data_IF_011738208578
#
_entry.id   IF_011738208578
#
_cell.length_a   1.000
_cell.length_b   1.000
_cell.length_c   1.000
_cell.angle_alpha   90.00
_cell.angle_beta   90.00
_cell.angle_gamma   90.00
#
_symmetry.space_group_name_H-M   'P 1'
#
loop_
_entity.id
_entity.type
_entity.pdbx_description
1 polymer ?
#
# COMPACT_ATOMS: atom_id res chain seq x y z
N UNK A 1 15.64 -11.81 16.41
CA UNK A 1 16.69 -11.08 16.64
C UNK A 1 17.15 -10.81 15.09
N UNK A 2 17.99 -11.19 15.31
CA UNK A 2 19.44 -11.01 14.24
C UNK A 2 18.85 -10.95 12.69
N UNK A 3 18.05 -11.97 12.31
CA UNK A 3 17.83 -12.04 10.79
C UNK A 3 16.95 -10.76 10.59
N UNK A 4 16.14 -10.27 11.57
CA UNK A 4 14.51 -8.82 10.87
C UNK A 4 16.18 -7.92 10.82
N UNK A 5 17.23 -7.56 11.89
CA UNK A 5 18.21 -6.50 11.63
C UNK A 5 19.06 -6.56 10.60
N UNK A 6 18.96 -8.03 10.03
CA UNK A 6 19.85 -8.53 8.96
C UNK A 6 19.11 -7.79 7.34
N UNK A 7 17.73 -8.39 7.94
CA UNK A 7 17.05 -8.37 6.14
C UNK A 7 16.35 -6.20 6.18
N UNK A 8 16.39 -5.84 7.18
CA UNK A 8 15.63 -4.67 7.11
C UNK A 8 17.31 -3.61 6.72
N UNK A 9 18.52 -3.98 7.01
CA UNK A 9 19.55 -3.12 6.58
C UNK A 9 19.68 -3.68 4.98
N UNK A 10 19.47 -4.74 4.79
CA UNK A 10 19.72 -5.53 2.67
C UNK A 10 18.25 -4.24 2.12
N UNK A 11 16.91 -4.31 2.94
CA UNK A 11 16.38 -3.09 2.14
C UNK A 11 16.84 -2.14 2.18
N UNK A 12 16.80 -1.40 3.18
CA UNK A 12 17.56 -0.05 3.12
C UNK A 12 18.66 0.04 2.40
N UNK A 13 19.09 -1.03 2.15
CA UNK A 13 20.95 -0.68 1.42
C UNK A 13 20.36 -0.92 -0.31
N UNK A 14 19.26 -1.37 -0.76
CA UNK A 14 18.95 -1.86 -2.03
C UNK A 14 17.57 -0.57 -2.32
N UNK A 15 16.43 -0.61 -1.51
CA UNK A 15 15.96 0.76 -1.95
C UNK A 15 16.32 2.30 -1.77
N UNK A 16 17.15 2.39 -0.77
CA UNK A 16 17.63 3.88 -0.62
C UNK A 16 18.17 4.49 -1.87
N UNK A 17 18.88 3.69 -2.44
CA UNK A 17 19.73 4.13 -3.34
C UNK A 17 18.91 4.62 -4.95
N UNK A 18 18.26 3.16 -4.84
CA UNK A 18 17.26 2.99 -6.14
C UNK A 18 15.93 4.71 -6.48
N UNK A 19 15.70 4.76 -5.21
CA UNK A 19 14.83 5.91 -4.52
C UNK A 19 15.26 7.29 -5.27
N UNK A 20 16.68 7.55 -4.49
CA UNK A 20 17.49 8.57 -4.99
C UNK A 20 17.98 8.76 -6.40
N UNK A 21 18.25 7.04 -7.00
CA UNK A 21 17.89 7.34 -8.95
C UNK A 21 16.89 7.80 -9.19
N UNK A 22 15.95 6.99 -9.24
CA UNK A 22 14.78 7.13 -9.20
C UNK A 22 14.80 6.75 -10.70
N UNK A 23 13.61 7.39 -11.64
CA UNK A 23 13.65 7.17 -13.30
C UNK A 23 12.91 5.51 -13.45
N UNK A 24 13.51 5.20 -14.32
CA UNK A 24 13.67 3.82 -14.86
C UNK A 24 13.89 2.58 -14.03
N UNK A 25 15.64 2.48 -13.49
CA UNK A 25 15.60 1.74 -12.12
C UNK A 25 14.29 1.76 -11.24
N UNK A 26 14.05 2.71 -10.87
CA UNK A 26 13.20 2.99 -9.82
C UNK A 26 11.76 1.86 -10.24
N UNK A 27 10.88 2.08 -11.53
CA UNK A 27 10.47 1.68 -11.89
C UNK A 27 9.87 0.36 -12.21
N UNK A 28 11.35 0.02 -12.72
CA UNK A 28 11.24 -1.67 -12.93
C UNK A 28 11.43 -2.02 -11.38
N UNK A 29 11.89 -1.53 -10.46
CA UNK A 29 12.06 -2.44 -8.98
C UNK A 29 10.66 -1.92 -8.55
N UNK A 30 9.58 -1.38 -8.76
CA UNK A 30 8.11 -1.18 -8.00
C UNK A 30 7.75 -2.05 -9.36
N UNK A 31 7.80 -2.30 -10.41
CA UNK A 31 7.30 -3.80 -11.04
C UNK A 31 7.30 -4.86 -10.62
N UNK A 32 8.62 -5.14 -10.37
CA UNK A 32 8.86 -6.55 -9.42
C UNK A 32 8.38 -6.30 -8.21
N UNK A 33 8.02 -5.47 -7.46
CA UNK A 33 7.96 -5.49 -6.41
C UNK A 33 6.09 -5.64 -6.04
N UNK A 34 5.47 -5.39 -7.39
CA UNK A 34 3.97 -5.19 -7.64
C UNK A 34 3.77 -6.81 -8.16
N UNK A 35 4.27 -7.33 -8.52
CA UNK A 35 4.14 -8.54 -9.23
C UNK A 35 4.23 -9.86 -7.81
N UNK A 36 4.99 -9.35 -7.34
CA UNK A 36 5.12 -9.91 -5.99
C UNK A 36 4.21 -10.24 -5.00
N UNK A 37 3.85 -8.50 -4.51
CA UNK A 37 2.67 -8.39 -4.19
C UNK A 37 1.30 -8.74 -4.50
N UNK A 38 1.10 -8.83 -5.86
CA UNK A 38 0.22 -9.35 -6.22
C UNK A 38 0.22 -11.42 -6.59
N UNK A 39 1.44 -11.79 -6.28
CA UNK A 39 1.49 -13.49 -6.30
C UNK A 39 0.46 -13.28 -4.55
N UNK A 40 1.54 -12.78 -3.78
CA UNK A 40 0.84 -13.06 -2.26
C UNK A 40 -0.68 -12.63 -2.38
N UNK A 41 -1.79 -12.06 -3.29
CA UNK A 41 -3.17 -11.85 -3.25
C UNK A 41 -3.30 -13.01 -4.29
N UNK A 42 -2.81 -13.18 -5.11
CA UNK A 42 -3.30 -14.77 -5.77
C UNK A 42 -2.71 -16.16 -4.52
N UNK A 43 -1.89 -16.09 -3.87
CA UNK A 43 -1.62 -17.30 -2.68
C UNK A 43 -2.48 -17.20 -1.63
N UNK A 44 -2.92 -16.01 -0.99
CA UNK A 44 -3.92 -15.70 -0.47
C UNK A 44 -5.31 -16.89 -1.40
N UNK A 45 -6.03 -16.09 -2.43
CA UNK A 45 -6.86 -17.00 -2.86
C UNK A 45 -6.74 -18.53 -3.04
N UNK A 46 -5.59 -18.62 -3.43
CA UNK A 46 -5.34 -20.50 -3.33
C UNK A 46 -5.75 -21.28 -2.33
N UNK A 47 -5.46 -20.59 -0.85
CA UNK A 47 -6.03 -21.29 0.18
C UNK A 47 -7.43 -21.59 0.10
N UNK A 48 -8.70 -21.19 -0.79
CA UNK A 48 -9.68 -21.53 -0.94
C UNK A 48 -10.13 -22.37 -2.10
N UNK A 49 -9.31 -21.75 -3.24
CA UNK A 49 -9.06 -21.87 -4.62
C UNK A 49 -8.08 -21.87 -5.02
N UNK A 50 -7.10 -22.44 -6.30
CA UNK A 50 -6.34 -22.41 -7.16
C UNK A 50 -6.74 -21.91 -8.22
N UNK A 51 -6.26 -21.00 -8.40
CA UNK A 51 -6.59 -20.19 -9.88
C UNK A 51 -5.86 -20.78 -11.06
N UNK A 52 -6.34 -20.81 -12.35
CA UNK A 52 -5.65 -21.50 -13.65
C UNK A 52 -4.04 -20.67 -13.54
N UNK A 53 -2.86 -21.01 -13.82
CA UNK A 53 -2.07 -20.52 -14.21
C UNK A 53 -2.09 -19.54 -15.42
N UNK A 54 -2.92 -19.73 -16.54
CA UNK A 54 -3.15 -18.39 -17.53
C UNK A 54 -3.75 -17.29 -16.81
N UNK A 55 -4.60 -17.42 -15.84
CA UNK A 55 -5.64 -16.50 -14.83
C UNK A 55 -4.54 -15.35 -14.37
N UNK A 56 -3.23 -16.31 -13.78
CA UNK A 56 -2.59 -15.82 -12.58
C UNK A 56 -1.14 -14.67 -13.48
N UNK A 57 -0.97 -15.21 -14.50
CA UNK A 57 -0.06 -14.41 -15.48
C UNK A 57 -1.14 -13.38 -15.93
N UNK A 58 -2.27 -13.49 -16.38
CA UNK A 58 -3.11 -12.08 -17.12
C UNK A 58 -3.21 -11.59 -16.34
N UNK A 59 -3.34 -11.84 -14.67
CA UNK A 59 -3.89 -10.76 -13.57
C UNK A 59 -2.41 -9.99 -13.64
N UNK A 60 -1.33 -10.47 -12.95
CA UNK A 60 0.55 -9.75 -12.61
C UNK A 60 0.17 -8.65 -14.38
N UNK A 61 -0.18 -9.20 -15.88
CA UNK A 61 -0.29 -8.64 -16.68
C UNK A 61 -0.90 -7.37 -16.62
N UNK A 62 -2.30 -7.51 -16.28
CA UNK A 62 -2.83 -6.03 -16.45
C UNK A 62 -2.78 -5.03 -15.43
N UNK A 63 -2.17 -6.26 -13.97
CA UNK A 63 -1.47 -5.32 -13.00
C UNK A 63 0.17 -4.49 -13.55
N UNK A 64 0.97 -4.54 -14.34
CA UNK A 64 1.96 -3.92 -14.90
C UNK A 64 1.29 -3.07 -15.97
N UNK A 65 -0.06 -3.56 -16.83
CA UNK A 65 -0.23 -2.19 -17.18
C UNK A 65 -0.73 -1.43 -17.23
N UNK A 66 -1.36 -1.31 -15.54
CA UNK A 66 -2.26 -0.20 -15.02
C UNK A 66 -0.91 0.46 -14.36
N UNK A 67 0.02 0.20 -13.93
CA UNK A 67 1.48 0.64 -13.58
C UNK A 67 2.07 1.58 -14.19
N UNK A 68 2.54 1.09 -15.73
CA UNK A 68 3.25 1.38 -16.03
C UNK A 68 2.04 2.50 -17.76
N UNK A 69 1.20 2.01 -17.92
CA UNK A 69 0.28 2.59 -19.00
C UNK A 69 0.06 3.88 -18.53
N UNK A 70 0.05 4.25 -16.92
CA UNK A 70 -0.53 5.36 -16.43
C UNK A 70 -0.11 6.47 -16.52
N UNK A 71 1.22 6.36 -17.58
CA UNK A 71 2.03 7.31 -17.40
C UNK A 71 1.84 8.75 -18.33
N UNK A 72 0.87 9.35 -17.89
CA UNK A 72 0.29 10.89 -18.58
C UNK A 72 0.87 11.84 -17.13
N UNK A 73 2.36 12.23 -17.23
CA UNK A 73 2.42 13.78 -16.94
C UNK A 73 1.49 14.12 -15.92
N UNK A 74 1.96 14.90 -14.78
CA UNK A 74 1.55 15.04 -13.64
C UNK A 74 0.58 14.16 -12.77
N UNK A 75 1.18 14.78 -11.10
CA UNK A 75 -0.11 14.84 -10.51
C UNK A 75 -1.17 14.71 -10.10
N UNK A 76 -1.95 16.14 -11.25
CA UNK A 76 -3.09 16.61 -11.54
C UNK A 76 -4.28 15.82 -12.07
N UNK A 77 -3.72 15.10 -12.98
CA UNK A 77 -4.26 14.43 -13.73
C UNK A 77 -4.42 12.62 -13.91
N UNK A 78 -4.55 12.77 -12.32
CA UNK A 78 -5.73 10.65 -12.66
C UNK A 78 -6.42 10.47 -12.92
N UNK A 79 -5.82 10.34 -14.38
CA UNK A 79 -6.22 10.01 -15.54
C UNK A 79 -5.41 8.61 -15.47
N UNK A 80 -6.52 7.75 -14.53
CA UNK A 80 -7.04 6.46 -14.97
C UNK A 80 -7.73 6.24 -16.33
N UNK A 81 -6.89 5.91 -17.10
CA UNK A 81 -7.26 5.70 -18.27
C UNK A 81 -8.44 4.51 -18.24
N UNK A 82 -9.84 5.02 -19.00
CA UNK A 82 -11.06 4.47 -18.73
C UNK A 82 -10.51 3.40 -19.75
N UNK A 83 -9.71 3.59 -20.78
CA UNK A 83 -9.57 2.38 -21.48
C UNK A 83 -9.03 1.30 -21.29
N UNK A 84 -7.84 2.09 -20.28
CA UNK A 84 -7.09 0.57 -19.20
C UNK A 84 -8.00 0.03 -18.17
N UNK A 85 -8.99 0.56 -17.49
CA UNK A 85 -10.49 -0.05 -16.70
C UNK A 85 -10.69 -0.82 -17.58
N UNK A 86 -11.07 -0.16 -18.48
CA UNK A 86 -12.43 -1.32 -19.66
C UNK A 86 -11.56 -2.37 -20.31
N UNK A 87 -9.93 -2.42 -20.65
CA UNK A 87 -9.69 -3.57 -21.11
C UNK A 87 -8.80 -4.79 -19.79
N UNK A 88 -8.59 -4.09 -18.54
CA UNK A 88 -8.78 -5.08 -17.56
C UNK A 88 -9.62 -5.72 -17.14
N UNK A 89 -11.33 -5.13 -17.03
CA UNK A 89 -12.50 -5.67 -17.02
C UNK A 89 -12.59 -6.37 -18.08
N UNK A 90 -12.49 -6.18 -19.10
CA UNK A 90 -12.83 -6.93 -19.94
C UNK A 90 -11.56 -8.69 -19.93
N UNK A 91 -10.24 -8.40 -19.85
CA UNK A 91 -9.45 -9.29 -20.11
C UNK A 91 -9.75 -10.24 -18.61
N UNK A 92 -9.97 -9.86 -17.26
CA UNK A 92 -10.79 -10.38 -16.48
C UNK A 92 -11.86 -11.15 -16.33
N UNK A 93 -12.57 -10.52 -17.07
CA UNK A 93 -14.40 -11.28 -17.22
C UNK A 93 -14.80 -11.77 -18.50
N UNK A 94 -14.14 -11.82 -19.23
CA UNK A 94 -14.48 -12.81 -20.44
C UNK A 94 -13.57 -14.32 -20.28
N UNK A 95 -12.94 -14.43 -19.79
CA UNK A 95 -12.50 -16.12 -19.32
C UNK A 95 -13.43 -16.56 -18.69
N UNK A 96 -13.86 -15.97 -17.91
CA UNK A 96 -14.66 -17.16 -17.24
C UNK A 96 -16.58 -17.62 -17.97
N UNK A 97 -16.41 -16.90 -18.89
CA UNK A 97 -16.97 -17.97 -19.82
C UNK A 97 -16.85 -19.08 -20.35
N UNK A 98 -15.19 -19.33 -20.77
CA UNK A 98 -14.64 -20.63 -20.97
C UNK A 98 -14.18 -21.13 -19.90
N UNK A 99 -14.33 -20.95 -18.89
CA UNK A 99 -14.42 -21.99 -17.49
C UNK A 99 -15.43 -22.39 -17.80
N UNK A 100 -15.54 -24.04 -17.84
CA UNK A 100 -17.05 -24.31 -17.53
C UNK A 100 -17.02 -25.24 -16.14
N UNK A 101 -15.88 -25.09 -15.58
CA UNK A 101 -15.83 -25.61 -14.49
C UNK A 101 -16.02 -24.24 -13.44
N UNK A 102 -16.62 -24.14 -12.56
CA UNK A 102 -16.92 -23.64 -11.51
C UNK A 102 -15.88 -23.54 -10.40
N UNK A 103 -15.20 -24.62 -10.36
CA UNK A 103 -14.49 -24.95 -9.48
C UNK A 103 -13.11 -24.32 -9.88
N UNK A 104 -12.90 -23.58 -11.36
CA UNK A 104 -11.65 -23.63 -11.76
C UNK A 104 -11.37 -22.06 -11.90
N UNK A 105 -12.57 -21.13 -12.38
CA UNK A 105 -12.32 -19.72 -12.73
C UNK A 105 -13.72 -19.13 -12.68
N UNK A 106 -14.27 -18.10 -11.59
CA UNK A 106 -15.87 -17.67 -11.96
C UNK A 106 -15.29 -15.80 -11.99
N UNK A 107 -17.03 -15.01 -11.93
CA UNK A 107 -16.85 -13.98 -11.64
C UNK A 107 -16.55 -13.55 -10.43
N UNK A 108 -16.58 -14.07 -9.28
CA UNK A 108 -16.40 -14.14 -7.95
C UNK A 108 -14.82 -13.61 -8.12
N UNK A 109 -13.98 -14.98 -8.59
CA UNK A 109 -12.58 -14.84 -9.11
C UNK A 109 -12.14 -13.69 -9.63
N UNK A 110 -13.13 -13.23 -10.64
CA UNK A 110 -12.49 -11.83 -11.49
C UNK A 110 -12.61 -10.29 -10.94
N UNK A 111 -14.18 -10.72 -10.14
CA UNK A 111 -13.87 -8.64 -9.48
C UNK A 111 -12.93 -8.71 -8.23
N UNK A 112 -12.28 -10.56 -7.35
CA UNK A 112 -11.66 -10.41 -6.49
C UNK A 112 -9.98 -9.60 -7.12
N UNK A 113 -9.84 -10.35 -8.38
CA UNK A 113 -8.69 -10.03 -8.92
C UNK A 113 -8.39 -8.49 -9.59
N UNK A 114 -9.77 -8.09 -10.02
CA UNK A 114 -9.36 -6.76 -10.20
C UNK A 114 -9.84 -5.69 -9.61
N UNK A 115 -10.52 -5.87 -7.76
CA UNK A 115 -10.11 -5.06 -7.09
C UNK A 115 -8.89 -4.91 -6.37
N UNK A 116 -7.97 -5.67 -6.41
CA UNK A 116 -6.14 -5.88 -5.97
C UNK A 116 -5.50 -5.40 -6.88
N UNK A 117 -5.48 -5.33 -8.42
CA UNK A 117 -4.93 -4.77 -9.37
C UNK A 117 -5.46 -3.28 -9.61
N UNK A 118 -7.04 -2.96 -9.13
CA UNK A 118 -7.16 -1.40 -9.00
C UNK A 118 -6.47 -0.83 -7.57
N UNK A 119 -6.35 -1.59 -7.01
CA UNK A 119 -5.72 -1.03 -5.22
C UNK A 119 -4.59 -1.21 -5.29
N UNK A 120 -3.56 -2.04 -5.91
CA UNK A 120 -1.81 -2.07 -5.79
C UNK A 120 -1.76 -1.25 -7.13
N UNK A 121 -2.52 -1.42 -8.42
CA UNK A 121 -1.87 -0.89 -9.20
C UNK A 121 -1.90 0.78 -8.89
N UNK A 122 -3.09 1.32 -8.43
CA UNK A 122 -3.14 2.67 -7.94
C UNK A 122 -1.97 3.05 -7.17
N UNK A 123 -1.83 2.66 -6.27
CA UNK A 123 -0.28 2.28 -5.17
C UNK A 123 0.92 2.65 -5.97
N UNK A 124 1.07 1.38 -6.69
CA UNK A 124 2.10 1.98 -6.87
C UNK A 124 2.65 2.45 -7.91
N UNK A 125 2.09 2.31 -9.00
CA UNK A 125 2.15 3.64 -10.27
C UNK A 125 2.29 5.05 -9.48
N UNK A 126 1.30 5.29 -8.40
CA UNK A 126 1.39 6.32 -7.46
C UNK A 126 2.70 6.63 -7.03
N UNK A 127 3.72 5.54 -6.22
CA UNK A 127 4.81 5.25 -6.03
C UNK A 127 6.07 6.20 -6.83
N UNK A 128 5.65 5.54 -8.21
CA UNK A 128 6.84 5.64 -9.25
C UNK A 128 6.54 7.48 -9.71
N UNK A 129 5.36 8.09 -9.87
CA UNK A 129 5.03 9.41 -9.93
C UNK A 129 5.30 10.11 -8.76
N UNK A 130 5.12 9.61 -7.56
CA UNK A 130 5.86 10.45 -6.41
C UNK A 130 7.46 10.63 -6.78
N UNK A 131 8.21 9.46 -6.68
CA UNK A 131 9.00 9.75 -6.99
C UNK A 131 9.97 10.62 -8.13
N UNK A 132 9.53 10.23 -8.93
CA UNK A 132 9.91 11.36 -10.57
C UNK A 132 9.17 12.88 -10.15
N UNK A 133 8.33 12.75 -9.71
CA UNK A 133 7.96 14.20 -9.14
C UNK A 133 8.84 14.78 -8.29
N UNK A 134 8.91 14.69 -7.50
CA UNK A 134 10.25 14.94 -5.80
C UNK A 134 10.07 14.13 -5.05
N UNK A 135 11.34 12.92 -4.68
CA UNK A 135 11.36 11.70 -3.83
C UNK A 135 10.58 12.30 -2.44
N UNK A 136 11.04 13.20 -1.86
CA UNK A 136 10.65 14.32 -0.78
C UNK A 136 8.99 14.00 -0.26
N UNK A 137 8.83 13.74 -1.20
CA UNK A 137 6.71 13.33 -0.78
C UNK A 137 6.70 12.03 -0.52
N UNK A 138 7.76 11.63 -1.27
CA UNK A 138 7.61 9.82 -0.26
C UNK A 138 7.92 9.71 1.04
N UNK A 139 9.07 10.56 0.81
CA UNK A 139 9.43 10.57 2.24
C UNK A 139 9.06 11.18 3.34
N UNK A 140 7.94 11.89 2.88
CA UNK A 140 6.78 12.60 3.83
C UNK A 140 5.76 11.30 4.21
N UNK A 141 5.29 10.82 3.30
CA UNK A 141 4.18 9.54 3.61
C UNK A 141 4.90 8.73 4.24
N UNK A 142 6.16 8.38 3.88
CA UNK A 142 6.81 7.16 4.69
C UNK A 142 7.02 7.76 5.99
N UNK A 143 7.35 9.08 6.54
CA UNK A 143 7.48 9.38 7.84
C UNK A 143 6.11 9.75 8.62
N UNK A 144 4.93 9.75 7.94
CA UNK A 144 3.31 9.44 8.25
C UNK A 144 3.45 8.62 8.98
N UNK A 145 3.59 7.37 8.45
CA UNK A 145 3.42 6.15 8.60
C UNK A 145 3.99 5.45 9.63
N UNK A 146 5.52 5.61 9.19
CA UNK A 146 6.39 4.85 10.50
C UNK A 146 6.65 5.43 12.14
N UNK A 147 6.14 6.80 12.33
CA UNK A 147 6.22 7.65 13.15
C UNK A 147 4.89 7.13 14.11
N UNK A 148 3.55 6.76 13.04
CA UNK A 148 2.47 6.40 13.58
C UNK A 148 2.36 5.32 14.04
N UNK A 149 3.23 4.64 13.81
CA UNK A 149 3.13 2.83 14.04
C UNK A 149 4.04 3.17 15.21
N UNK A 150 4.85 3.52 15.33
CA UNK A 150 6.11 3.59 16.13
C UNK A 150 5.74 4.02 17.48
N UNK A 151 5.22 5.28 17.55
CA UNK A 151 4.46 6.05 18.93
C UNK A 151 3.47 5.42 18.68
N UNK A 152 2.18 4.92 17.90
CA UNK A 152 1.18 4.27 18.85
C UNK A 152 1.90 2.91 19.51
N UNK A 153 2.64 1.99 18.76
CA UNK A 153 3.16 1.28 19.87
C UNK A 153 4.29 1.40 21.32
N UNK A 154 4.68 2.46 21.10
CA UNK A 154 5.42 3.05 22.24
C UNK A 154 4.29 3.20 23.62
N UNK A 155 3.15 4.49 23.12
CA UNK A 155 2.83 4.59 24.01
C UNK A 155 1.14 3.84 24.44
N UNK A 156 1.25 2.72 23.32
CA UNK A 156 -0.20 1.80 23.25
C UNK A 156 0.65 0.81 24.25
N UNK A 157 1.84 0.42 24.63
CA UNK A 157 2.90 0.04 26.01
C UNK A 157 2.82 0.06 26.96
N UNK A 158 2.94 2.17 27.18
CA UNK A 158 3.07 2.83 28.42
C UNK A 158 1.43 2.95 29.34
N UNK A 159 0.60 3.74 28.42
CA UNK A 159 -0.92 3.92 28.79
C UNK A 159 -1.99 3.26 28.64
N UNK A 160 -1.51 2.27 27.37
CA UNK A 160 -3.32 1.80 26.55
C UNK A 160 -3.84 0.86 27.71
N UNK A 161 -5.01 1.22 27.69
CA UNK A 161 -5.93 0.32 29.23
C UNK A 161 -6.98 -0.30 27.94
N UNK A 162 -7.45 0.30 27.17
CA UNK A 162 -8.69 0.30 25.92
C UNK A 162 -8.21 -0.32 25.14
N UNK A 163 -8.32 -1.47 24.44
CA UNK A 163 -7.85 -2.32 22.98
C UNK A 163 -8.87 -1.65 22.15
N UNK A 164 -8.27 -1.23 20.97
CA UNK A 164 -8.57 -0.78 19.25
C UNK A 164 -10.07 -1.66 18.84
N UNK A 165 -9.34 -2.94 18.38
CA UNK A 165 -10.41 -4.09 17.63
C UNK A 165 -9.13 -5.21 18.23
N UNK A 166 -10.34 -6.03 19.37
CA UNK A 166 -9.47 -6.89 19.57
C UNK A 166 -9.49 -8.04 18.73
N UNK A 167 -10.52 -8.17 17.82
CA UNK A 167 -10.96 -9.02 17.26
C UNK A 167 -9.69 -8.95 15.96
N UNK A 168 -9.32 -8.11 15.54
CA UNK A 168 -8.45 -8.00 14.05
C UNK A 168 -7.09 -7.52 14.73
N UNK A 169 -6.94 -6.76 15.43
CA UNK A 169 -5.45 -6.69 16.14
C UNK A 169 -5.63 -6.08 17.85
N UNK A 170 -4.78 -7.47 18.55
CA UNK A 170 -5.26 -7.98 19.80
C UNK A 170 -4.39 -6.74 20.84
N UNK A 171 -3.69 -6.14 20.00
CA UNK A 171 -2.38 -5.21 20.58
C UNK A 171 -2.44 -4.03 20.52
N UNK A 172 -3.17 -3.44 19.68
CA UNK A 172 -3.66 -2.27 19.43
C UNK A 172 -4.95 -1.48 20.18
N UNK A 173 -4.35 -0.42 20.97
CA UNK A 173 -4.96 0.57 21.45
C UNK A 173 -5.45 1.66 21.23
N UNK A 174 -6.77 2.12 22.15
CA UNK A 174 -7.11 3.56 21.39
C UNK A 174 -6.82 4.84 21.67
N UNK A 175 -5.84 4.83 23.33
CA UNK A 175 -4.66 6.06 24.08
C UNK A 175 -3.29 5.42 22.60
N UNK A 176 -2.79 4.45 22.57
CA UNK A 176 -1.89 4.20 21.48
C UNK A 176 -1.96 4.61 20.03
N UNK A 177 -2.95 4.34 19.84
CA UNK A 177 -3.58 5.08 18.69
C UNK A 177 -3.73 6.74 18.46
N UNK A 178 -4.59 7.41 19.37
CA UNK A 178 -4.31 8.69 19.30
C UNK A 178 -2.90 9.64 20.05
N UNK A 179 -2.42 8.99 20.23
CA UNK A 179 -1.23 9.54 20.34
C UNK A 179 0.12 9.13 19.79
N UNK A 180 0.03 7.97 19.04
CA UNK A 180 0.76 8.40 17.39
C UNK A 180 -0.10 8.97 16.89
N UNK A 181 -1.08 8.81 16.33
CA UNK A 181 -1.39 10.18 15.34
C UNK A 181 -1.25 11.60 15.57
N UNK A 182 -1.40 12.45 17.15
CA UNK A 182 -0.83 13.61 17.32
C UNK A 182 0.86 13.70 16.75
N UNK A 183 1.58 13.14 17.39
CA UNK A 183 2.85 12.79 17.02
C UNK A 183 3.54 12.81 15.88
N UNK A 184 2.96 11.70 14.96
CA UNK A 184 2.97 11.72 13.74
C UNK A 184 2.65 12.70 13.33
N UNK A 185 1.35 13.33 13.61
CA UNK A 185 1.23 14.57 12.58
C UNK A 185 2.21 15.89 13.23
N UNK A 186 2.63 16.02 14.49
CA UNK A 186 3.08 17.06 14.62
C UNK A 186 4.43 17.37 13.85
N UNK A 187 5.33 16.07 13.65
CA UNK A 187 6.64 15.67 13.34
C UNK A 187 6.56 15.74 11.38
N UNK A 188 5.77 15.36 11.17
CA UNK A 188 5.33 15.12 9.70
C UNK A 188 5.01 17.03 9.25
N UNK A 189 4.15 17.56 9.98
CA UNK A 189 3.76 18.27 9.78
C UNK A 189 5.15 19.77 9.49
N UNK A 190 5.66 19.62 10.72
CA UNK A 190 6.97 20.23 10.89
C UNK A 190 7.95 20.18 9.19
N UNK A 191 8.01 18.38 8.92
CA UNK A 191 9.01 18.21 8.09
C UNK A 191 7.89 18.85 6.46
N UNK A 192 6.91 19.14 6.38
CA UNK A 192 6.21 19.49 5.46
C UNK A 192 6.57 21.12 5.12
N UNK A 193 6.30 21.52 6.19
CA UNK A 193 6.40 23.46 6.01
C UNK A 193 7.62 23.91 6.37
N UNK A 194 9.16 22.82 6.54
CA UNK A 194 10.00 23.32 6.58
C UNK A 194 10.99 22.66 5.20
N UNK A 195 10.46 21.84 4.77
CA UNK A 195 11.21 20.98 3.48
C UNK A 195 10.60 21.00 2.38
N UNK A 196 8.97 21.10 2.12
CA UNK A 196 7.95 20.78 1.35
C UNK A 196 7.42 22.16 0.59
N UNK A 197 7.12 22.38 1.25
CA UNK A 197 6.14 23.89 1.17
C UNK A 197 5.88 24.78 2.28
N UNK A 198 6.99 25.74 2.75
CA UNK A 198 6.31 26.92 3.57
C UNK A 198 5.25 27.38 3.42
N UNK A 199 4.36 27.65 2.03
CA UNK A 199 3.68 28.47 2.17
C UNK A 199 2.41 27.78 2.19
N UNK A 200 2.27 27.11 2.45
CA UNK A 200 0.90 26.31 2.88
C UNK A 200 0.71 26.30 4.64
N UNK A 201 -0.58 27.21 4.56
CA UNK A 201 -1.56 27.61 5.33
C UNK A 201 -1.61 26.35 6.73
N UNK A 202 -0.79 26.53 8.25
CA UNK A 202 -0.24 25.46 8.82
C UNK A 202 -1.55 24.96 8.97
N UNK A 203 -2.97 25.27 9.77
CA UNK A 203 -4.09 24.74 9.49
C UNK A 203 -4.78 23.69 8.92
N UNK A 204 -4.14 24.02 7.38
CA UNK A 204 -4.68 23.41 6.14
C UNK A 204 -3.83 21.94 6.30
N UNK A 205 -2.48 22.00 6.57
CA UNK A 205 -1.39 20.77 6.36
C UNK A 205 -1.80 20.00 7.61
N UNK A 206 -2.17 20.59 9.00
CA UNK A 206 -2.61 20.05 10.37
C UNK A 206 -3.36 19.07 10.12
N UNK A 207 -4.44 19.65 9.11
CA UNK A 207 -5.86 18.41 9.01
C UNK A 207 -5.16 17.59 7.78
N UNK A 208 -4.78 17.62 7.29
CA UNK A 208 -4.44 16.95 5.88
C UNK A 208 -3.65 15.70 6.59
N UNK A 209 -2.37 16.01 7.43
CA UNK A 209 -1.53 14.73 7.55
C UNK A 209 -2.58 14.47 9.33
N UNK A 210 -3.46 15.19 9.73
CA UNK A 210 -4.21 14.56 10.81
C UNK A 210 -5.00 13.00 9.61
N UNK A 211 -5.96 13.82 8.66
CA UNK A 211 -6.49 12.51 7.57
C UNK A 211 -5.73 11.22 7.29
N UNK A 212 -4.34 11.70 6.93
CA UNK A 212 -3.41 10.32 6.17
C UNK A 212 -3.14 9.85 7.30
N UNK A 213 -2.55 10.40 8.69
CA UNK A 213 -2.48 9.95 9.83
C UNK A 213 -3.68 8.60 10.32
N UNK A 214 -4.77 9.14 10.27
CA UNK A 214 -5.83 8.04 10.83
C UNK A 214 -5.91 6.85 9.26
N UNK A 215 -6.00 7.46 8.34
CA UNK A 215 -6.13 6.96 7.28
C UNK A 215 -4.89 5.67 6.83
N UNK A 216 -3.92 5.75 7.34
CA UNK A 216 -2.50 4.42 7.94
C UNK A 216 -2.80 3.38 9.08
N UNK A 217 -3.62 4.28 9.57
CA UNK A 217 -4.17 3.16 10.68
C UNK A 217 -5.58 2.59 10.32
N UNK A 218 -6.47 2.78 9.95
CA UNK A 218 -6.91 1.87 8.86
C UNK A 218 -6.93 1.08 8.07
N UNK A 219 -5.49 1.48 7.12
CA UNK A 219 -5.20 0.77 6.33
C UNK A 219 -4.65 -0.43 7.08
N UNK A 220 -4.12 -0.60 7.48
CA UNK A 220 -3.15 -2.05 8.82
C UNK A 220 -4.42 -2.50 9.51
N UNK A 221 -5.27 -1.71 9.73
CA UNK A 221 -6.82 -2.97 10.29
C UNK A 221 -7.18 -3.37 9.39
N UNK A 222 -7.43 -2.60 8.13
CA UNK A 222 -7.97 -3.55 6.65
C UNK A 222 -7.28 -4.92 6.46
N UNK A 223 -5.93 -4.22 6.34
CA UNK A 223 -5.17 -5.29 5.79
C UNK A 223 -4.76 -6.48 7.20
N UNK A 224 -5.08 -6.48 8.20
CA UNK A 224 -4.80 -6.80 9.32
C UNK A 224 -6.32 -8.03 9.54
N UNK A 225 -7.31 -7.27 9.30
CA UNK A 225 -8.83 -8.17 8.66
C UNK A 225 -8.57 -9.12 8.14
N UNK A 226 -8.05 -8.62 7.03
CA UNK A 226 -8.15 -9.63 5.66
C UNK A 226 -7.34 -11.36 6.19
N UNK A 227 -6.09 -10.46 6.66
CA UNK A 227 -5.49 -11.86 7.43
C UNK A 227 -6.18 -12.68 7.98
N UNK A 228 -7.17 -12.04 8.90
CA UNK A 228 -7.66 -12.91 10.18
C UNK A 228 -8.75 -13.59 9.29
N UNK A 229 -9.31 -13.19 8.23
CA UNK A 229 -10.64 -13.94 7.93
C UNK A 229 -9.85 -14.80 7.00
N UNK A 230 -8.99 -14.95 6.18
CA UNK A 230 -7.40 -15.91 5.90
C UNK A 230 -6.86 -16.96 6.43
N UNK A 231 -7.40 -16.79 7.98
CA UNK A 231 -6.64 -17.30 8.94
C UNK A 231 -4.71 -17.10 8.76
N UNK A 232 -4.38 -16.38 8.20
CA UNK A 232 -2.85 -15.93 8.47
C UNK A 232 -2.95 -15.04 9.42
N UNK A 233 -1.45 -14.88 9.62
CA UNK A 233 -0.78 -13.86 10.79
C UNK A 233 -0.25 -12.92 9.81
N UNK A 234 0.61 -13.18 8.42
CA UNK A 234 1.15 -12.96 7.90
C UNK A 234 0.90 -12.93 6.12
N UNK A 235 1.08 -12.12 5.24
CA UNK A 235 0.84 -12.60 3.91
C UNK A 235 1.94 -13.51 3.07
N UNK A 236 2.97 -13.72 3.63
CA UNK A 236 4.00 -14.72 2.82
C UNK A 236 4.88 -14.84 3.95
N UNK A 237 5.75 -15.52 3.56
CA UNK A 237 7.61 -15.02 4.57
C UNK A 237 8.57 -14.97 3.95
N UNK A 238 8.13 -14.26 2.29
CA UNK A 238 9.08 -13.59 0.88
C UNK A 238 10.48 -12.67 1.73
N UNK A 239 9.98 -11.76 2.93
CA UNK A 239 11.19 -11.03 3.54
C UNK A 239 11.57 -12.03 5.05
N UNK A 240 12.53 -12.50 5.05
CA UNK A 240 13.08 -13.16 6.42
C UNK A 240 12.47 -12.33 7.97
N UNK A 241 11.82 -12.87 8.54
CA UNK A 241 11.69 -12.02 9.80
C UNK A 241 10.54 -10.56 10.01
N UNK A 242 10.31 -10.48 8.23
CA UNK A 242 9.61 -9.29 8.58
C UNK A 242 8.18 -9.53 7.82
N UNK A 243 7.84 -10.79 7.13
CA UNK A 243 6.66 -11.41 6.33
C UNK A 243 6.50 -11.34 5.19
N UNK A 244 5.41 -11.03 4.37
CA UNK A 244 5.71 -10.06 2.70
C UNK A 244 5.44 -9.20 2.25
N UNK A 245 5.46 -9.01 1.61
CA UNK A 245 5.77 -7.50 0.64
C UNK A 245 4.37 -6.84 0.76
N UNK A 246 3.18 -7.43 1.06
CA UNK A 246 1.81 -6.55 1.47
C UNK A 246 1.87 -5.72 3.25
N UNK A 247 2.61 -7.11 4.07
CA UNK A 247 2.81 -6.49 5.46
C UNK A 247 3.77 -5.37 5.25
N UNK A 248 4.41 -5.30 4.69
CA UNK A 248 5.06 -3.83 4.46
C UNK A 248 4.42 -2.46 3.93
N UNK A 249 3.85 -2.71 3.19
CA UNK A 249 2.72 -1.60 2.47
C UNK A 249 1.20 -1.13 2.91
N UNK A 250 0.92 -2.33 3.88
CA UNK A 250 -0.79 -2.19 4.50
C UNK A 250 -1.14 -0.47 4.56
N UNK A 251 -0.43 -0.01 6.10
CA UNK A 251 -0.42 1.42 5.98
C UNK A 251 -0.47 2.21 4.94
N UNK A 252 0.98 2.00 4.35
CA UNK A 252 1.27 2.98 3.44
C UNK A 252 0.27 3.21 2.19
N UNK A 253 -0.44 2.07 1.70
CA UNK A 253 -0.99 2.18 0.51
C UNK A 253 -2.38 3.16 0.54
N UNK A 254 -2.88 2.60 1.93
CA UNK A 254 -4.53 3.86 2.32
C UNK A 254 -3.56 5.32 2.52
N UNK A 255 -2.47 5.23 2.88
CA UNK A 255 -2.13 7.10 3.49
C UNK A 255 -1.61 7.70 1.57
N UNK A 256 -0.97 6.55 0.85
CA UNK A 256 -0.54 7.30 -0.70
C UNK A 256 -1.98 7.22 -1.59
N UNK A 257 -3.21 6.43 -1.03
CA UNK A 257 -4.37 6.73 -2.30
C UNK A 257 -4.67 8.18 -1.82
N UNK A 258 -5.05 7.83 -0.14
CA UNK A 258 -5.43 9.22 0.06
C UNK A 258 -4.89 10.58 -0.21
N UNK A 259 -3.70 10.52 -0.13
CA UNK A 259 -3.28 11.43 -0.06
C UNK A 259 -3.08 12.13 -1.56
N UNK A 260 -3.11 11.05 -3.07
CA UNK A 260 -3.42 11.30 -4.43
C UNK A 260 -4.79 12.17 -4.31
N UNK A 261 -5.91 11.70 -3.74
CA UNK A 261 -7.09 12.26 -3.55
C UNK A 261 -7.61 13.87 -2.94
N UNK A 262 -6.33 13.71 -2.14
CA UNK A 262 -6.53 15.49 -1.34
C UNK A 262 -5.20 16.23 -2.01
N UNK A 263 -4.28 15.71 -3.05
CA UNK A 263 -3.17 16.26 -3.70
C UNK A 263 -3.85 17.72 -4.61
N UNK A 264 -4.63 17.73 -5.09
CA UNK A 264 -5.43 18.80 -6.03
C UNK A 264 -5.66 19.48 -5.27
N UNK A 265 -6.11 19.64 -3.58
CA UNK A 265 -6.27 21.14 -2.79
C UNK A 265 -5.23 21.21 -1.86
N UNK A 266 -4.32 20.71 -2.14
CA UNK A 266 -2.60 21.27 -1.06
C UNK A 266 -2.18 22.11 -2.04
#
# INVERSE_FOLDING_TARGET
MKTRIISAIVLIAIFVPLIIIGGIPFSITVGIVSALAFKEVIDLRKKEKDLPSLIKVVGIGCLLLLIFLSHNDYLLNLGLSYKALGLISLTLLIPTIFFKDTNRYTTKDAFYLMGWTLVLGIFFNSLIVLVNYNVLYLVFLLLITTLNDAFALIFGKLIGKHKLIPSVSPNKTWEGSICGCIVGTFVAVMFYINILNPQVGILKIILVVLLLSVMGQIGDLVFSKIKREAKIKDFSNLIPGHGGVLDRFDSLIFVVITYLIIFIYI
#
